data_IF_674318406505
#
_entry.id   IF_674318406505
#
_cell.length_a   1.000
_cell.length_b   1.000
_cell.length_c   1.000
_cell.angle_alpha   90.00
_cell.angle_beta   90.00
_cell.angle_gamma   90.00
#
_symmetry.space_group_name_H-M   'P 1'
#
loop_
_entity.id
_entity.type
_entity.pdbx_description
1 polymer ?
#
# COMPACT_ATOMS: atom_id res chain seq x y z
N UNK A 1 -5.91 -13.08 -9.82
CA UNK A 1 -5.57 -11.73 -10.12
C UNK A 1 -4.47 -11.19 -9.19
N UNK A 2 -4.09 -11.46 -7.66
CA UNK A 2 -2.82 -11.28 -6.94
C UNK A 2 -1.98 -12.00 -7.50
N UNK A 3 -1.42 -13.41 -7.91
CA UNK A 3 -0.26 -14.03 -9.04
C UNK A 3 -0.09 -12.95 -9.62
N UNK A 4 -0.60 -12.60 -10.98
CA UNK A 4 -0.33 -11.64 -11.81
C UNK A 4 0.07 -10.51 -11.77
N UNK A 5 -0.40 -9.78 -10.74
CA UNK A 5 -0.07 -8.62 -10.58
C UNK A 5 1.37 -8.48 -9.70
N UNK A 6 1.68 -9.27 -8.85
CA UNK A 6 3.14 -9.72 -7.96
C UNK A 6 4.19 -10.32 -9.63
N UNK A 7 3.84 -10.87 -10.36
CA UNK A 7 4.81 -11.68 -11.28
C UNK A 7 5.13 -10.35 -12.21
N UNK A 8 3.82 -9.12 -12.29
CA UNK A 8 3.72 -8.06 -13.53
C UNK A 8 5.05 -6.54 -12.56
N UNK A 9 4.65 -6.80 -11.04
CA UNK A 9 5.21 -6.32 -10.16
C UNK A 9 7.31 -6.38 -10.43
N UNK A 10 7.26 -7.88 -10.57
CA UNK A 10 9.00 -8.57 -10.49
C UNK A 10 9.59 -7.84 -11.88
N UNK A 11 8.57 -8.54 -13.09
CA UNK A 11 8.99 -7.93 -14.22
C UNK A 11 9.65 -6.53 -14.71
N UNK A 12 8.85 -6.14 -13.31
CA UNK A 12 8.84 -4.17 -13.86
C UNK A 12 10.37 -3.97 -13.17
N UNK A 13 10.63 -4.57 -11.89
CA UNK A 13 11.65 -4.50 -11.44
C UNK A 13 13.15 -4.78 -11.84
N UNK A 14 12.69 -6.34 -12.36
CA UNK A 14 14.09 -6.61 -12.82
C UNK A 14 14.39 -6.11 -14.74
N UNK A 15 13.19 -5.77 -14.98
CA UNK A 15 13.19 -4.82 -16.25
C UNK A 15 13.88 -3.60 -15.93
N UNK A 16 13.66 -2.83 -15.30
CA UNK A 16 14.27 -1.41 -14.37
C UNK A 16 15.61 -1.95 -14.13
N UNK A 17 16.18 -2.82 -13.22
CA UNK A 17 17.38 -2.97 -12.87
C UNK A 17 18.38 -3.28 -13.68
N UNK A 18 17.80 -3.77 -14.94
CA UNK A 18 18.58 -4.20 -16.07
C UNK A 18 19.26 -3.11 -16.96
N UNK A 19 17.97 -2.05 -16.98
CA UNK A 19 18.23 -0.96 -18.14
C UNK A 19 18.91 0.46 -17.20
N UNK A 20 18.87 0.45 -15.87
CA UNK A 20 19.28 1.22 -15.06
C UNK A 20 19.46 2.60 -14.96
N UNK A 21 18.39 3.12 -16.25
CA UNK A 21 18.53 4.52 -16.80
C UNK A 21 16.97 5.41 -15.85
N UNK A 22 17.01 6.26 -15.90
CA UNK A 22 16.27 7.36 -14.60
C UNK A 22 14.89 7.82 -14.93
N UNK A 23 14.73 7.21 -16.85
CA UNK A 23 13.98 6.92 -17.38
C UNK A 23 12.98 5.49 -17.39
N UNK A 24 13.80 4.46 -17.23
CA UNK A 24 13.55 2.96 -17.18
C UNK A 24 12.99 3.12 -15.40
N UNK A 25 13.35 3.91 -14.98
CA UNK A 25 12.95 3.95 -13.19
C UNK A 25 11.12 4.88 -13.09
N UNK A 26 11.57 5.88 -13.87
CA UNK A 26 10.49 6.61 -14.09
C UNK A 26 9.15 6.14 -14.30
N UNK A 27 9.51 5.18 -15.73
CA UNK A 27 8.53 4.51 -16.33
C UNK A 27 7.83 3.55 -15.41
N UNK A 28 8.82 2.56 -14.52
CA UNK A 28 8.71 1.26 -13.85
C UNK A 28 7.91 2.18 -12.58
N UNK A 29 8.11 3.12 -11.80
CA UNK A 29 7.29 3.64 -11.06
C UNK A 29 5.61 4.08 -10.97
N UNK A 30 6.08 4.62 -12.60
CA UNK A 30 4.10 4.61 -13.42
C UNK A 30 4.00 3.14 -13.60
N UNK A 31 4.31 1.96 -14.08
CA UNK A 31 3.70 1.12 -14.36
C UNK A 31 3.02 0.67 -12.65
N UNK A 32 4.43 0.49 -11.95
CA UNK A 32 3.79 0.36 -10.39
C UNK A 32 2.70 1.21 -9.70
N UNK A 33 2.35 2.37 -9.89
CA UNK A 33 1.52 3.24 -9.77
C UNK A 33 -0.03 2.65 -10.22
N UNK A 34 0.01 3.03 -11.66
CA UNK A 34 -1.10 3.00 -12.17
C UNK A 34 -2.15 1.29 -11.57
N UNK A 35 -1.92 0.49 -11.68
CA UNK A 35 -2.47 -0.72 -11.20
C UNK A 35 -3.32 -0.82 -9.70
N UNK A 36 -2.20 -0.61 -8.69
CA UNK A 36 -3.06 -0.11 -7.59
C UNK A 36 -4.00 1.08 -6.90
N UNK A 37 -3.84 1.81 -7.74
CA UNK A 37 -4.57 3.17 -8.26
C UNK A 37 -5.99 2.46 -8.72
N UNK A 38 -5.99 2.04 -9.60
CA UNK A 38 -7.14 1.38 -10.27
C UNK A 38 -8.00 0.20 -9.49
N UNK A 39 -7.42 -0.34 -9.14
CA UNK A 39 -7.72 -1.43 -8.02
C UNK A 39 -8.54 -0.70 -6.83
N UNK A 40 -8.06 0.46 -6.12
CA UNK A 40 -8.11 0.88 -4.71
C UNK A 40 -9.80 1.95 -5.29
N UNK A 41 -9.70 1.96 -6.69
CA UNK A 41 -11.11 2.94 -7.35
C UNK A 41 -11.66 1.90 -7.03
N UNK A 42 -11.62 0.88 -7.77
CA UNK A 42 -12.96 -0.08 -8.13
C UNK A 42 -13.31 -0.55 -6.63
N UNK A 43 -12.20 -1.10 -5.92
CA UNK A 43 -12.76 -1.16 -3.91
C UNK A 43 -13.76 0.08 -3.92
N UNK A 44 -13.53 1.20 -3.58
CA UNK A 44 -13.82 2.37 -2.90
C UNK A 44 -15.48 2.38 -3.71
N UNK A 45 -15.68 2.19 -5.43
CA UNK A 45 -16.75 1.79 -5.57
C UNK A 45 -18.04 1.16 -5.49
N UNK A 46 -17.04 0.14 -5.05
CA UNK A 46 -17.91 -1.13 -4.45
C UNK A 46 -18.09 -1.06 -3.09
N UNK A 47 -17.97 -0.25 -2.06
CA UNK A 47 -17.73 -0.15 -0.86
C UNK A 47 -17.02 -0.68 0.09
N UNK A 48 -15.93 -1.18 -0.44
CA UNK A 48 -15.17 -2.04 0.01
C UNK A 48 -13.61 -1.51 0.32
N UNK A 49 -14.09 -0.43 1.77
CA UNK A 49 -12.97 0.62 2.16
C UNK A 49 -11.79 -0.57 2.08
N UNK A 50 -12.02 -1.86 3.06
CA UNK A 50 -10.51 -1.85 3.62
C UNK A 50 -10.23 -3.02 2.51
N UNK A 51 -10.09 -3.29 1.54
CA UNK A 51 -9.81 -3.77 0.02
C UNK A 51 -9.00 -2.62 -0.58
N UNK A 52 -9.64 -1.41 -0.85
CA UNK A 52 -9.23 -0.13 -1.35
C UNK A 52 -7.68 0.28 -0.45
N UNK A 53 -8.09 0.21 1.14
CA UNK A 53 -6.82 1.03 1.64
C UNK A 53 -5.65 -0.28 1.30
N UNK A 54 -5.57 -1.85 1.59
CA UNK A 54 -4.86 -2.52 1.35
C UNK A 54 -4.29 -2.84 0.19
N UNK A 55 -4.82 -2.56 -0.88
CA UNK A 55 -4.70 -2.27 -2.42
C UNK A 55 -3.29 -0.71 -2.48
N UNK A 56 -3.88 0.34 -2.06
CA UNK A 56 -3.44 0.98 -1.67
C UNK A 56 -1.53 1.02 -0.86
N UNK A 57 -1.85 0.56 0.17
CA UNK A 57 -0.71 0.13 0.96
C UNK A 57 0.31 -0.44 0.59
N UNK A 58 -0.19 -1.54 -0.47
CA UNK A 58 0.68 -2.44 -0.84
C UNK A 58 1.32 -2.21 -2.26
N UNK A 59 0.59 -1.41 -3.18
CA UNK A 59 0.95 -0.53 -3.86
C UNK A 59 2.31 0.10 -3.60
N UNK A 60 2.44 1.54 -2.79
CA UNK A 60 2.59 2.45 -2.25
C UNK A 60 4.16 1.33 -1.51
N UNK A 61 4.08 0.43 -1.29
CA UNK A 61 5.43 -0.49 -0.77
C UNK A 61 6.04 -1.14 -2.11
N UNK A 62 5.70 -1.09 -3.24
CA UNK A 62 6.03 -1.64 -4.52
C UNK A 62 7.30 -0.34 -4.78
N UNK A 63 6.11 1.12 -5.00
CA UNK A 63 7.28 2.27 -5.32
C UNK A 63 7.95 2.89 -4.37
N UNK A 64 7.84 2.75 -3.53
CA UNK A 64 9.28 2.64 -2.60
C UNK A 64 10.37 2.04 -2.42
N UNK A 65 10.26 0.58 -3.04
CA UNK A 65 11.15 -0.17 -3.47
C UNK A 65 12.04 -0.03 -4.33
N UNK A 66 11.71 0.50 -5.43
CA UNK A 66 11.82 0.89 -6.40
C UNK A 66 12.42 2.41 -6.39
N UNK A 67 11.66 3.31 -5.71
CA UNK A 67 12.35 4.71 -5.43
C UNK A 67 13.79 4.46 -4.85
N UNK A 68 13.75 3.64 -3.72
CA UNK A 68 15.29 3.28 -2.97
C UNK A 68 16.33 3.10 -4.01
N UNK A 69 15.81 1.94 -5.24
CA UNK A 69 16.76 1.26 -5.90
C UNK A 69 16.99 2.99 -6.98
N UNK A 70 16.38 3.42 -7.08
CA UNK A 70 16.81 4.92 -8.30
C UNK A 70 17.21 5.79 -7.47
N UNK A 71 17.47 6.18 -5.95
CA UNK A 71 18.43 6.68 -5.04
C UNK A 71 19.74 6.08 -5.27
N UNK A 72 20.04 4.90 -5.03
CA UNK A 72 21.07 4.10 -5.12
C UNK A 72 21.73 4.21 -6.45
N UNK A 73 20.85 3.65 -7.71
CA UNK A 73 21.52 4.56 -8.52
C UNK A 73 22.30 5.96 -8.81
N UNK A 74 21.37 6.57 -8.79
CA UNK A 74 21.68 8.34 -8.89
C UNK A 74 22.89 8.19 -8.02
N UNK A 75 23.30 8.05 -7.02
CA UNK A 75 24.25 7.91 -5.94
C UNK A 75 25.81 7.28 -6.31
N UNK A 76 25.37 6.33 -6.97
CA UNK A 76 26.18 5.49 -7.65
C UNK A 76 27.00 6.24 -8.80
N UNK A 77 26.20 6.64 -9.62
CA UNK A 77 26.36 7.46 -11.10
C UNK A 77 27.26 9.11 -10.42
N UNK A 78 27.08 9.67 -9.33
CA UNK A 78 27.72 10.55 -8.51
C UNK A 78 28.82 10.45 -7.86
N UNK A 79 29.26 9.50 -7.57
CA UNK A 79 30.24 8.84 -7.02
C UNK A 79 31.33 8.80 -7.97
N UNK A 80 31.42 7.81 -9.37
CA UNK A 80 31.75 7.35 -10.41
C UNK A 80 32.47 9.22 -11.28
N UNK A 81 32.13 10.56 -10.71
CA UNK A 81 32.64 11.80 -11.08
C UNK A 81 33.72 12.21 -10.87
N UNK A 82 34.85 12.63 -11.32
CA UNK A 82 35.91 13.04 -11.09
C UNK A 82 35.22 14.58 -11.16
N UNK A 83 35.17 14.86 -9.57
CA UNK A 83 35.34 16.75 -9.06
C UNK A 83 36.41 17.53 -9.98
N UNK A 84 37.26 17.42 -10.30
CA UNK A 84 37.99 17.69 -10.79
C UNK A 84 38.49 18.59 -12.20
N UNK A 85 37.46 17.73 -12.82
CA UNK A 85 37.08 17.92 -14.32
C UNK A 85 35.87 18.84 -14.66
N UNK A 86 35.96 20.14 -15.14
CA UNK A 86 34.71 21.30 -14.72
C UNK A 86 33.36 20.51 -15.45
N UNK A 87 33.23 20.08 -16.46
CA UNK A 87 32.14 19.13 -16.96
C UNK A 87 31.47 18.16 -16.17
N UNK A 88 32.28 17.21 -15.54
CA UNK A 88 31.87 16.24 -14.48
C UNK A 88 31.51 16.90 -13.24
N UNK A 89 32.36 18.29 -12.81
CA UNK A 89 31.33 18.45 -11.47
C UNK A 89 30.31 19.27 -11.77
N UNK A 90 29.75 19.49 -12.82
CA UNK A 90 29.00 20.58 -13.39
C UNK A 90 27.37 19.09 -12.84
N UNK A 91 28.02 17.55 -14.05
CA UNK A 91 27.07 16.95 -13.88
C UNK A 91 26.77 16.54 -12.82
N UNK A 92 27.62 16.08 -11.72
CA UNK A 92 27.72 15.93 -10.09
C UNK A 92 27.14 16.93 -9.42
N UNK A 93 26.47 18.20 -9.53
CA UNK A 93 25.53 19.19 -9.16
C UNK A 93 24.44 19.05 -9.29
N UNK A 94 24.11 18.13 -10.86
CA UNK A 94 22.98 17.83 -11.71
C UNK A 94 22.20 16.48 -10.44
N UNK A 95 22.99 15.28 -10.49
CA UNK A 95 23.11 14.28 -9.79
C UNK A 95 22.17 14.73 -8.31
N UNK A 96 22.96 15.68 -7.47
CA UNK A 96 23.17 15.95 -6.32
C UNK A 96 21.69 16.53 -6.14
N UNK A 97 21.24 17.23 -7.00
CA UNK A 97 19.75 17.98 -6.86
C UNK A 97 18.78 16.95 -7.45
N UNK A 98 18.92 15.78 -8.02
CA UNK A 98 18.03 14.59 -8.13
C UNK A 98 17.67 13.90 -7.57
N UNK A 99 19.19 13.50 -6.97
CA UNK A 99 19.15 12.41 -5.37
C UNK A 99 17.96 13.18 -4.32
N UNK A 100 18.05 14.11 -4.07
CA UNK A 100 17.57 15.34 -3.08
C UNK A 100 16.17 15.30 -3.68
N UNK A 101 15.60 15.32 -4.86
CA UNK A 101 14.21 15.47 -5.24
C UNK A 101 13.84 14.18 -5.25
N UNK A 102 14.85 12.79 -5.75
CA UNK A 102 14.25 11.62 -5.33
C UNK A 102 14.00 10.63 -3.54
N UNK A 103 14.68 11.62 -3.15
CA UNK A 103 15.15 11.49 -1.40
C UNK A 103 14.02 11.92 -0.64
N UNK A 104 13.43 12.93 -1.27
CA UNK A 104 12.62 14.13 -0.52
C UNK A 104 11.07 13.03 -1.00
N UNK A 105 10.72 12.56 -2.47
CA UNK A 105 9.82 12.12 -3.10
C UNK A 105 9.55 10.35 -2.04
N UNK A 106 11.05 9.70 -1.83
CA UNK A 106 10.78 8.81 -1.18
C UNK A 106 10.26 8.73 0.26
N UNK A 107 10.53 9.61 1.09
CA UNK A 107 10.20 9.68 2.31
C UNK A 107 8.84 10.23 2.17
N UNK A 108 8.45 10.70 1.00
CA UNK A 108 7.04 11.25 1.03
C UNK A 108 5.95 10.15 0.70
N UNK A 109 6.67 9.36 0.01
CA UNK A 109 5.86 7.48 -0.10
C UNK A 109 5.83 6.90 1.66
N UNK A 110 6.84 6.65 2.65
CA UNK A 110 6.99 6.00 3.42
C UNK A 110 6.26 6.55 4.46
N UNK A 111 6.08 8.10 4.60
CA UNK A 111 4.59 8.87 4.91
C UNK A 111 3.39 8.58 4.88
N UNK A 112 3.32 8.29 3.55
CA UNK A 112 2.20 7.67 3.02
C UNK A 112 1.51 6.15 3.62
N UNK A 113 2.65 5.62 3.61
CA UNK A 113 2.67 4.00 3.51
C UNK A 113 2.05 3.96 5.45
N UNK A 114 2.86 4.42 6.14
CA UNK A 114 2.75 4.67 7.43
C UNK A 114 1.80 5.25 7.66
N UNK A 115 1.23 6.09 7.27
CA UNK A 115 -0.03 6.53 7.40
C UNK A 115 -1.65 5.74 6.94
N UNK A 116 -1.42 4.97 6.40
CA UNK A 116 -2.10 3.62 5.45
C UNK A 116 -2.08 2.56 6.67
N UNK A 117 -0.71 2.20 7.43
CA UNK A 117 -0.50 0.88 8.03
C UNK A 117 -1.68 1.91 9.21
N UNK A 118 -1.08 3.03 9.66
CA UNK A 118 -2.61 2.95 11.19
C UNK A 118 -3.64 3.28 10.56
N UNK A 119 -3.83 3.40 9.35
CA UNK A 119 -5.92 3.32 8.81
C UNK A 119 -6.24 2.17 9.28
N UNK A 120 -5.39 1.02 8.55
CA UNK A 120 -5.90 -0.49 8.27
C UNK A 120 -5.67 -0.71 9.72
N UNK A 121 -4.67 -0.22 10.86
CA UNK A 121 -5.05 -0.90 12.15
C UNK A 121 -6.11 -0.60 12.93
N UNK A 122 -6.70 1.08 12.39
CA UNK A 122 -7.87 1.27 13.13
C UNK A 122 -9.28 0.47 12.89
N UNK A 123 -8.94 0.22 11.15
CA UNK A 123 -10.22 0.00 10.72
C UNK A 123 -10.10 -1.86 11.48
N UNK A 124 -9.12 -2.11 11.18
CA UNK A 124 -9.06 -3.74 11.71
C UNK A 124 -9.89 -3.53 12.85
N UNK A 125 -9.33 -3.10 13.99
CA UNK A 125 -9.89 -2.57 15.72
C UNK A 125 -11.21 -2.34 15.32
N UNK A 126 -11.97 -1.58 14.48
CA UNK A 126 -13.52 -1.52 14.47
C UNK A 126 -13.64 -2.81 13.73
N UNK A 127 -13.68 -3.47 13.14
CA UNK A 127 -14.06 -4.52 12.94
C UNK A 127 -14.41 -5.80 13.82
N UNK A 128 -12.66 -5.87 14.62
CA UNK A 128 -12.82 -6.65 15.78
C UNK A 128 -14.27 -6.13 16.83
N UNK A 129 -14.47 -5.08 17.02
CA UNK A 129 -15.59 -4.38 17.99
C UNK A 129 -16.85 -5.31 17.46
N UNK A 130 -17.01 -4.69 16.39
CA UNK A 130 -18.42 -4.87 15.91
C UNK A 130 -18.98 -6.60 15.56
N UNK A 131 -17.88 -7.37 15.08
CA UNK A 131 -18.18 -8.77 15.54
C UNK A 131 -18.37 -8.99 16.61
N UNK A 132 -17.69 -8.51 18.23
CA UNK A 132 -18.09 -8.88 18.99
C UNK A 132 -19.57 -8.54 19.47
N UNK A 133 -19.93 -7.21 19.17
CA UNK A 133 -21.27 -6.64 19.45
C UNK A 133 -22.12 -7.31 19.01
N UNK A 134 -22.00 -7.64 17.48
CA UNK A 134 -22.85 -8.89 16.91
C UNK A 134 -22.99 -10.16 17.34
N UNK A 135 -21.99 -10.76 17.89
CA UNK A 135 -21.78 -11.81 18.83
C UNK A 135 -22.58 -12.12 19.84
N UNK A 136 -22.44 -10.62 20.70
CA UNK A 136 -23.24 -10.56 21.94
C UNK A 136 -24.71 -10.20 21.83
N UNK A 137 -25.14 -9.82 20.29
CA UNK A 137 -26.34 -9.30 19.93
C UNK A 137 -27.42 -10.35 19.40
N UNK A 138 -26.60 -11.78 18.76
CA UNK A 138 -27.12 -12.78 18.95
C UNK A 138 -27.44 -13.65 19.84
N UNK A 139 -26.64 -14.01 21.13
CA UNK A 139 -26.53 -14.34 22.57
C UNK A 139 -28.08 -13.83 22.96
N UNK A 140 -28.07 -12.26 22.88
CA UNK A 140 -29.10 -11.76 23.49
C UNK A 140 -30.57 -12.01 22.72
N UNK A 141 -30.41 -11.95 21.59
CA UNK A 141 -31.58 -12.59 20.76
C UNK A 141 -32.20 -14.71 21.03
N UNK A 142 -31.20 -15.18 21.02
CA UNK A 142 -30.82 -16.41 21.55
C UNK A 142 -31.61 -16.46 22.70
N UNK A 143 -31.46 -16.01 23.68
CA UNK A 143 -31.91 -16.06 25.38
C UNK A 143 -33.71 -15.58 25.28
N UNK A 144 -33.42 -14.31 24.43
CA UNK A 144 -34.97 -13.68 24.55
C UNK A 144 -36.15 -14.80 24.00
N UNK A 145 -35.49 -15.30 22.82
CA UNK A 145 -36.57 -16.40 22.30
C UNK A 145 -36.44 -17.68 22.71
N UNK A 146 -35.66 -18.29 23.78
CA UNK A 146 -35.67 -19.65 24.47
C UNK A 146 -36.94 -18.94 25.57
N UNK A 147 -36.28 -18.05 26.16
CA UNK A 147 -37.88 -17.44 27.18
C UNK A 147 -39.13 -17.16 26.62
N UNK A 148 -39.19 -16.37 25.65
CA UNK A 148 -40.79 -16.50 24.74
C UNK A 148 -41.17 -18.27 24.49
N UNK A 149 -40.50 -19.18 24.26
CA UNK A 149 -40.93 -20.03 23.57
C UNK A 149 -41.15 -20.70 24.99
N UNK A 150 -40.44 -20.93 25.79
CA UNK A 150 -40.85 -21.55 27.55
C UNK A 150 -42.24 -20.84 28.20
N UNK A 151 -42.37 -19.79 27.95
CA UNK A 151 -43.48 -18.81 28.33
C UNK A 151 -44.73 -19.60 27.74
N UNK A 152 -44.61 -19.68 26.18
CA UNK A 152 -45.98 -19.87 25.35
C UNK A 152 -46.17 -21.19 25.61
N UNK A 153 -45.07 -22.30 26.09
CA UNK A 153 -45.48 -23.58 25.89
C UNK A 153 -46.09 -23.79 27.96
N UNK A 154 -45.96 -23.07 28.80
CA UNK A 154 -46.61 -23.02 29.81
C UNK A 154 -47.72 -22.54 29.71
N UNK A 155 -48.29 -21.31 28.89
CA UNK A 155 -49.36 -21.10 28.51
C UNK A 155 -50.84 -22.21 28.18
N UNK A 156 -49.69 -23.10 27.15
CA UNK A 156 -50.71 -23.92 26.65
C UNK A 156 -51.12 -25.46 27.54
N UNK A 157 -50.27 -25.57 28.48
CA UNK A 157 -50.82 -26.58 29.74
C UNK A 157 -51.47 -26.63 30.58
N UNK A 158 -52.37 -24.95 30.93
CA UNK A 158 -53.47 -24.60 31.46
C UNK A 158 -54.99 -24.61 31.20
#
# INVERSE_FOLDING_TARGET
>A
MKVQNEMATKITVDTVQTAKSVSAFRNGITALTNPWKANEMAYRTAGDSLNALKSRYEGIGNVIELQKQKVDELKNRQEELDRTNKDQANTWLKLEKDIQTATCQLASYEAQQKGLEDSLKNLNKQYEKQKKELDELVDKTNKTTEKTTKASEAYKKQ
#
